data_IF_157329203715
#
_entry.id   IF_157329203715
#
_cell.length_a   1.000
_cell.length_b   1.000
_cell.length_c   1.000
_cell.angle_alpha   90.00
_cell.angle_beta   90.00
_cell.angle_gamma   90.00
#
_symmetry.space_group_name_H-M   'P 1'
#
loop_
_entity.id
_entity.type
_entity.pdbx_description
1 polymer ?
#
# COMPACT_ATOMS: atom_id res chain seq x y z
N UNK A 1 -2.24 74.55 -28.90
CA UNK A 1 -2.77 73.55 -27.88
C UNK A 1 -3.70 73.18 -28.93
N UNK A 2 -3.59 71.88 -29.43
CA UNK A 2 -3.40 70.49 -28.35
C UNK A 2 -2.57 69.49 -28.90
N UNK A 3 -1.69 68.97 -28.23
CA UNK A 3 -1.56 67.64 -28.81
C UNK A 3 -2.53 66.36 -28.33
N UNK A 4 -2.97 65.90 -29.44
CA UNK A 4 -3.70 64.52 -29.45
C UNK A 4 -3.04 63.32 -29.44
N UNK A 5 -2.56 62.55 -28.08
CA UNK A 5 -2.51 61.52 -27.69
C UNK A 5 -3.21 60.45 -28.27
N UNK A 6 -2.63 59.17 -29.56
CA UNK A 6 -3.80 58.50 -29.31
C UNK A 6 -2.60 57.12 -28.90
N UNK A 7 -3.55 56.36 -28.07
CA UNK A 7 -3.43 55.20 -27.66
C UNK A 7 -4.53 53.87 -28.01
N UNK A 8 -3.91 52.82 -28.91
CA UNK A 8 -5.12 51.60 -28.26
C UNK A 8 -4.50 50.35 -27.91
N UNK A 9 -4.76 49.82 -27.11
CA UNK A 9 -5.07 48.71 -26.79
C UNK A 9 -3.87 47.43 -26.58
N UNK A 10 -3.72 47.06 -25.86
CA UNK A 10 -2.78 45.98 -25.67
C UNK A 10 -4.01 44.76 -25.20
N UNK A 11 -3.96 43.74 -26.36
CA UNK A 11 -5.39 42.68 -26.16
C UNK A 11 -4.11 41.91 -24.96
N UNK A 12 -4.86 41.76 -23.67
CA UNK A 12 -4.85 40.97 -22.70
C UNK A 12 -4.92 39.38 -23.22
N UNK A 13 -4.78 38.43 -23.22
CA UNK A 13 -5.27 36.91 -23.41
C UNK A 13 -4.88 37.00 -21.93
N UNK A 14 -6.86 36.65 -21.20
CA UNK A 14 -6.52 36.43 -19.98
C UNK A 14 -6.31 34.59 -20.44
N UNK A 15 -5.47 33.81 -20.27
CA UNK A 15 -5.32 32.47 -20.03
C UNK A 15 -5.64 32.03 -18.73
N UNK A 16 -7.40 31.54 -18.82
CA UNK A 16 -7.66 30.72 -17.92
C UNK A 16 -7.32 29.52 -17.62
N UNK A 17 -5.69 29.51 -16.67
CA UNK A 17 -5.30 28.55 -15.71
C UNK A 17 -6.63 27.44 -15.21
N UNK A 18 -6.75 26.68 -16.02
CA UNK A 18 -7.91 25.78 -15.25
C UNK A 18 -7.31 24.44 -14.52
N UNK A 19 -7.41 25.32 -13.58
CA UNK A 19 -6.39 24.17 -12.21
C UNK A 19 -7.36 22.91 -11.66
N UNK A 20 -7.29 21.79 -12.56
CA UNK A 20 -7.79 20.53 -12.27
C UNK A 20 -7.21 20.41 -10.61
N UNK A 21 -8.39 20.77 -9.76
CA UNK A 21 -7.92 20.33 -8.60
C UNK A 21 -8.39 18.89 -8.26
N UNK A 22 -6.49 17.85 -8.92
CA UNK A 22 -6.92 16.90 -8.26
C UNK A 22 -6.88 16.26 -6.66
N UNK A 23 -8.05 16.06 -5.92
CA UNK A 23 -8.19 16.02 -4.36
C UNK A 23 -7.35 14.45 -4.37
N UNK A 24 -5.92 15.12 -3.40
CA UNK A 24 -5.44 13.87 -2.70
C UNK A 24 -6.36 13.18 -1.70
N UNK A 25 -6.27 11.54 -2.08
CA UNK A 25 -7.19 10.80 -1.60
C UNK A 25 -6.30 10.68 -0.16
N UNK A 26 -7.21 10.76 1.01
CA UNK A 26 -6.90 10.34 2.57
C UNK A 26 -6.84 9.38 2.75
N UNK A 27 -5.64 8.83 3.54
CA UNK A 27 -5.79 7.09 4.08
C UNK A 27 -5.25 7.01 5.76
N UNK A 28 -6.70 6.70 6.20
CA UNK A 28 -6.31 6.49 7.31
C UNK A 28 -5.60 5.04 8.09
N UNK A 29 -4.52 4.93 8.43
CA UNK A 29 -4.11 3.93 9.09
C UNK A 29 -3.74 3.68 10.66
N UNK A 30 -4.31 2.48 10.92
CA UNK A 30 -5.10 2.31 12.17
C UNK A 30 -4.21 1.37 13.28
N UNK A 31 -3.36 0.92 13.74
CA UNK A 31 -3.53 -0.23 14.78
C UNK A 31 -4.26 -0.36 15.67
N UNK A 32 -4.77 -1.55 15.42
CA UNK A 32 -5.43 -2.42 16.59
C UNK A 32 -4.73 -3.32 17.08
N UNK A 33 -3.80 -4.02 16.66
CA UNK A 33 -2.92 -5.08 17.54
C UNK A 33 -3.09 -4.61 19.20
N UNK A 34 -2.77 -5.54 19.54
CA UNK A 34 -2.73 -5.79 20.79
C UNK A 34 -1.34 -5.46 21.45
N UNK A 35 0.13 -5.15 20.46
CA UNK A 35 1.19 -4.75 20.48
C UNK A 35 1.77 -3.44 19.49
N UNK A 36 2.59 -2.93 19.66
CA UNK A 36 3.04 -1.70 18.70
C UNK A 36 3.43 -2.07 17.04
N UNK A 37 3.24 -1.52 16.45
CA UNK A 37 3.38 -1.51 14.75
C UNK A 37 3.87 0.15 14.10
N UNK A 38 5.07 -0.59 13.40
CA UNK A 38 5.37 0.77 13.28
C UNK A 38 5.08 0.94 11.53
N UNK A 39 3.93 1.45 11.35
CA UNK A 39 3.61 1.65 9.97
C UNK A 39 4.41 2.22 8.81
N UNK A 40 4.30 1.86 8.03
CA UNK A 40 5.03 2.55 6.70
C UNK A 40 3.97 2.71 5.10
N UNK A 41 4.68 3.99 4.72
CA UNK A 41 4.00 3.66 3.79
C UNK A 41 5.48 4.64 2.65
N UNK A 42 4.92 4.05 0.94
CA UNK A 42 5.72 4.27 0.11
C UNK A 42 4.93 4.73 -1.19
N UNK A 43 4.65 5.85 -1.52
CA UNK A 43 5.17 7.08 -0.64
C UNK A 43 4.82 7.34 0.69
N UNK A 44 4.84 8.04 1.62
CA UNK A 44 4.20 8.49 2.91
C UNK A 44 5.42 7.98 4.11
N UNK A 45 6.34 7.49 3.82
CA UNK A 45 7.49 7.30 5.36
C UNK A 45 6.88 6.68 6.32
N UNK A 46 7.10 6.96 7.94
CA UNK A 46 6.47 5.95 8.53
C UNK A 46 6.45 6.37 10.10
N UNK A 47 5.82 5.88 10.69
CA UNK A 47 5.13 6.09 12.40
C UNK A 47 5.04 5.38 13.01
N UNK A 48 5.45 5.23 14.56
CA UNK A 48 5.55 4.77 15.64
C UNK A 48 3.71 4.62 16.00
N UNK A 49 2.72 3.11 15.60
CA UNK A 49 2.12 3.27 16.03
C UNK A 49 1.57 2.27 17.70
N UNK A 50 1.15 2.78 18.64
CA UNK A 50 0.79 2.22 19.60
C UNK A 50 -0.57 1.54 19.63
N UNK A 51 -1.21 0.44 20.32
CA UNK A 51 -2.85 -0.10 19.89
C UNK A 51 -3.75 1.18 19.63
N UNK A 52 -4.37 1.48 19.27
CA UNK A 52 -5.76 2.22 19.29
C UNK A 52 -5.27 3.61 18.29
N UNK A 53 -3.74 3.99 18.23
CA UNK A 53 -3.50 5.21 17.61
C UNK A 53 -3.62 4.93 15.99
N UNK A 54 -3.94 6.42 15.56
CA UNK A 54 -4.03 6.24 13.71
C UNK A 54 -3.10 7.13 12.96
N UNK A 55 -2.42 7.16 12.22
CA UNK A 55 -1.96 7.80 11.12
C UNK A 55 -2.65 8.33 9.82
N UNK A 56 -2.49 9.60 9.04
CA UNK A 56 -3.32 9.88 8.13
C UNK A 56 -2.63 10.21 7.42
N UNK A 57 -2.07 9.75 6.26
CA UNK A 57 -1.61 10.71 5.40
C UNK A 57 -2.33 11.04 3.88
N UNK A 58 -1.84 12.19 3.08
CA UNK A 58 -2.72 12.20 2.06
C UNK A 58 -1.60 11.83 1.00
N UNK A 59 -2.20 11.71 -0.36
CA UNK A 59 -1.74 10.67 -0.98
C UNK A 59 -2.54 11.43 -2.43
N UNK A 60 -1.55 12.01 -3.37
CA UNK A 60 -2.06 12.72 -4.67
C UNK A 60 -2.38 12.05 -5.64
N UNK A 61 -3.52 12.23 -6.54
CA UNK A 61 -3.96 11.33 -7.01
C UNK A 61 -2.75 11.31 -8.25
N UNK A 62 -3.22 10.49 -9.05
CA UNK A 62 -2.20 9.74 -10.41
C UNK A 62 -1.53 8.93 -9.60
N UNK A 63 -0.95 9.24 -8.20
CA UNK A 63 -0.07 8.00 -7.53
C UNK A 63 0.03 6.63 -8.23
N UNK A 64 0.68 5.72 -8.24
CA UNK A 64 1.30 4.06 -8.68
C UNK A 64 1.96 3.27 -7.83
N UNK A 65 1.90 2.45 -7.53
CA UNK A 65 2.49 1.66 -6.87
C UNK A 65 2.89 1.70 -5.99
N UNK A 66 1.72 2.22 -5.28
CA UNK A 66 2.06 2.83 -3.86
C UNK A 66 1.94 1.62 -2.40
N UNK A 67 2.42 1.57 -1.34
CA UNK A 67 2.39 0.67 -0.45
C UNK A 67 2.11 1.40 0.84
N UNK A 68 0.95 0.60 1.63
CA UNK A 68 1.14 0.81 3.20
C UNK A 68 1.28 -0.70 4.16
N UNK A 69 2.35 -0.62 4.65
CA UNK A 69 2.39 -2.26 5.54
C UNK A 69 2.66 -1.73 7.22
N UNK A 70 2.72 -3.14 7.81
CA UNK A 70 2.76 -2.69 9.14
C UNK A 70 4.64 -3.69 9.50
N UNK A 71 5.33 -2.93 10.19
CA UNK A 71 6.23 -3.11 10.51
C UNK A 71 6.51 -3.86 12.46
N UNK A 72 7.24 -4.94 12.24
CA UNK A 72 7.18 -5.03 13.77
C UNK A 72 8.62 -5.24 14.56
N UNK A 73 8.51 -5.57 15.94
CA UNK A 73 9.81 -5.59 16.79
C UNK A 73 10.60 -4.69 16.21
N UNK A 74 10.69 -3.25 16.09
CA UNK A 74 11.38 -2.49 15.89
C UNK A 74 11.93 -1.71 17.12
N UNK A 75 13.32 -1.37 16.73
CA UNK A 75 14.62 -0.59 17.17
C UNK A 75 14.46 0.70 16.57
N UNK A 76 14.57 1.85 17.06
CA UNK A 76 15.01 3.02 16.04
C UNK A 76 15.91 4.00 17.31
N UNK A 77 17.60 4.60 17.12
CA UNK A 77 18.06 5.75 17.64
C UNK A 77 17.00 6.87 17.68
N UNK A 78 17.61 7.84 17.76
CA UNK A 78 16.68 9.36 17.96
C UNK A 78 17.03 10.37 16.87
N UNK A 79 18.17 9.29 15.59
CA UNK A 79 17.84 9.84 14.22
C UNK A 79 16.72 9.11 13.61
N UNK A 80 16.01 7.86 13.73
CA UNK A 80 15.16 7.32 13.18
C UNK A 80 16.00 6.13 12.62
N UNK A 81 17.10 5.75 12.82
CA UNK A 81 17.87 4.89 12.13
C UNK A 81 18.23 3.35 12.94
N UNK A 82 17.81 2.20 12.96
CA UNK A 82 17.51 0.96 13.49
C UNK A 82 17.67 -0.28 12.65
N UNK A 83 16.49 -0.66 12.92
CA UNK A 83 16.09 -2.04 12.39
C UNK A 83 14.38 -2.77 12.80
N UNK A 84 13.81 -3.07 12.17
CA UNK A 84 12.82 -3.94 12.46
C UNK A 84 12.83 -5.47 11.92
N UNK A 85 12.01 -6.26 12.63
CA UNK A 85 12.14 -7.90 12.52
C UNK A 85 11.85 -8.13 11.36
N UNK A 86 10.25 -7.58 10.47
CA UNK A 86 9.72 -7.55 9.79
C UNK A 86 9.36 -6.50 8.82
N UNK A 87 9.59 -6.46 7.37
CA UNK A 87 8.60 -4.96 6.80
C UNK A 87 9.87 -4.07 7.08
N UNK A 88 11.27 -4.39 7.15
CA UNK A 88 12.11 -3.25 7.58
C UNK A 88 12.59 -1.95 6.36
N UNK A 89 12.86 -0.94 5.96
CA UNK A 89 12.58 -0.70 4.85
C UNK A 89 13.81 0.39 5.03
N UNK A 90 15.37 -0.39 5.08
CA UNK A 90 16.67 -0.02 4.87
C UNK A 90 16.91 0.57 6.14
N UNK A 91 16.89 0.29 7.07
CA UNK A 91 17.02 0.71 8.52
C UNK A 91 16.92 2.11 8.94
N UNK A 92 15.63 2.42 8.41
CA UNK A 92 15.08 3.91 8.49
C UNK A 92 13.91 4.16 9.18
N UNK A 93 13.47 4.72 10.13
CA UNK A 93 12.04 4.85 10.15
C UNK A 93 10.97 4.99 9.75
N UNK A 94 11.62 6.56 8.56
CA UNK A 94 10.55 7.31 7.60
C UNK A 94 11.12 6.49 6.37
N UNK A 95 10.23 5.46 5.78
CA UNK A 95 10.48 4.96 4.52
C UNK A 95 10.78 5.84 3.16
N UNK A 96 11.66 5.61 2.56
CA UNK A 96 11.75 5.92 1.30
C UNK A 96 11.36 4.88 0.19
N UNK A 97 11.38 3.70 0.20
CA UNK A 97 11.26 2.27 -0.65
C UNK A 97 10.15 1.47 0.05
N UNK A 98 10.51 0.36 -0.51
CA UNK A 98 9.22 -1.01 -0.13
C UNK A 98 10.15 -1.46 1.33
N UNK A 99 9.79 -2.18 2.05
CA UNK A 99 10.12 -3.11 2.91
C UNK A 99 10.35 -4.19 2.81
N UNK A 100 11.18 -5.30 3.29
CA UNK A 100 11.80 -6.53 3.21
C UNK A 100 11.18 -7.40 3.50
N UNK A 101 10.69 -8.47 2.48
CA UNK A 101 9.28 -9.35 3.03
C UNK A 101 9.84 -10.14 4.32
N UNK A 102 9.24 -10.74 5.08
CA UNK A 102 7.54 -11.07 4.87
C UNK A 102 7.12 -9.60 5.38
N UNK A 103 5.90 -9.53 5.00
CA UNK A 103 4.70 -7.93 4.77
C UNK A 103 4.10 -8.26 4.11
N UNK A 104 2.59 -7.93 4.84
CA UNK A 104 1.10 -7.70 4.37
C UNK A 104 1.17 -6.52 3.66
N UNK A 105 0.88 -6.59 2.55
CA UNK A 105 1.03 -5.38 1.33
C UNK A 105 -0.30 -4.87 1.39
N UNK A 106 -0.73 -3.49 1.83
CA UNK A 106 -2.01 -2.77 1.24
C UNK A 106 -1.29 -1.82 -0.22
N UNK A 107 -1.77 -2.26 -1.31
CA UNK A 107 -1.18 -2.19 -2.94
C UNK A 107 -2.14 -1.08 -3.37
N UNK A 108 -1.81 0.06 -3.96
CA UNK A 108 -2.86 1.13 -4.91
C UNK A 108 -2.38 1.60 -5.36
N UNK A 109 -2.97 2.06 -6.52
CA UNK A 109 -2.80 3.23 -7.56
C UNK A 109 -4.06 3.94 -7.61
N UNK A 110 -3.70 5.18 -7.82
CA UNK A 110 -4.87 6.37 -7.55
C UNK A 110 -5.60 7.04 -9.11
N UNK A 111 -6.61 7.44 -9.38
CA UNK A 111 -7.41 7.93 -10.62
C UNK A 111 -6.19 7.41 -11.96
N UNK A 112 -6.59 6.20 -11.93
CA UNK A 112 -5.72 5.58 -13.28
C UNK A 112 -6.86 5.32 -14.05
N UNK A 113 -6.83 4.17 -14.85
CA UNK A 113 -7.53 4.31 -16.15
C UNK A 113 -9.12 4.38 -15.68
N UNK A 114 -9.86 5.01 -16.33
CA UNK A 114 -11.53 5.36 -16.86
C UNK A 114 -11.72 6.16 -15.37
N UNK A 115 -10.58 6.95 -14.43
CA UNK A 115 -10.88 7.57 -13.14
C UNK A 115 -11.51 7.04 -12.34
N UNK A 116 -10.33 5.54 -12.01
CA UNK A 116 -10.64 4.81 -10.96
C UNK A 116 -9.33 4.53 -10.07
N UNK A 117 -9.70 4.43 -8.82
CA UNK A 117 -8.71 3.70 -8.03
C UNK A 117 -8.55 1.97 -7.99
N UNK A 118 -7.43 1.50 -8.15
CA UNK A 118 -6.86 0.01 -8.31
C UNK A 118 -5.94 -0.01 -6.69
N UNK A 119 -6.69 -0.82 -5.75
CA UNK A 119 -6.03 -1.37 -5.02
C UNK A 119 -6.40 -2.67 -4.30
N UNK A 120 -5.65 -3.81 -3.62
CA UNK A 120 -5.48 -4.97 -3.24
C UNK A 120 -4.91 -5.38 -1.45
N UNK A 121 -4.78 -6.27 -1.42
CA UNK A 121 -4.47 -6.73 -0.29
C UNK A 121 -3.24 -8.03 -1.10
N UNK A 122 -2.01 -7.74 -0.60
CA UNK A 122 -1.24 -8.40 -1.70
C UNK A 122 -0.16 -9.81 -0.52
N UNK A 123 -0.08 -10.74 -0.79
CA UNK A 123 1.01 -11.81 0.07
C UNK A 123 1.68 -12.33 -0.52
N UNK A 124 2.09 -11.66 -1.87
CA UNK A 124 3.75 -11.81 -2.95
C UNK A 124 4.85 -11.44 -1.96
N UNK A 125 4.14 -10.74 -1.36
CA UNK A 125 6.36 -10.46 -0.47
C UNK A 125 5.73 -10.74 1.07
N UNK A 126 4.83 -11.71 1.10
CA UNK A 126 4.79 -12.58 2.53
C UNK A 126 3.29 -12.03 3.00
N UNK A 127 3.20 -12.49 4.44
CA UNK A 127 2.49 -11.98 5.26
C UNK A 127 3.08 -11.91 6.95
N UNK A 128 2.95 -10.62 7.78
CA UNK A 128 3.31 -10.78 9.13
C UNK A 128 2.17 -10.29 10.20
N UNK A 129 1.17 -9.40 9.51
CA UNK A 129 0.24 -9.32 10.31
C UNK A 129 -1.09 -9.13 9.25
N UNK A 130 -1.77 -9.33 10.04
CA UNK A 130 -3.81 -9.54 9.65
C UNK A 130 -4.03 -8.00 9.08
N UNK A 131 -4.37 -7.74 8.13
CA UNK A 131 -4.91 -6.75 7.50
C UNK A 131 -6.22 -6.13 6.86
N UNK A 132 -7.16 -5.33 7.01
CA UNK A 132 -8.02 -4.40 6.60
C UNK A 132 -7.47 -3.10 5.92
N UNK A 133 -8.42 -3.36 4.43
CA UNK A 133 -7.93 -2.39 3.59
C UNK A 133 -9.48 -1.82 2.45
N UNK A 134 -9.69 -0.95 3.68
CA UNK A 134 -11.54 -0.12 2.85
C UNK A 134 -11.20 0.91 2.56
N UNK A 135 -12.53 1.64 1.90
CA UNK A 135 -12.81 2.83 1.48
C UNK A 135 -13.70 3.21 2.74
N UNK A 136 -13.11 4.84 3.37
CA UNK A 136 -14.12 5.22 3.91
C UNK A 136 -15.32 6.30 3.29
N UNK A 137 -14.78 6.16 2.13
CA UNK A 137 -15.81 7.52 1.16
C UNK A 137 -15.48 6.48 -0.34
N UNK A 138 -16.80 6.68 -1.03
CA UNK A 138 -16.91 6.11 -2.36
C UNK A 138 -17.66 4.87 -2.18
N UNK A 139 -18.59 4.58 -3.12
CA UNK A 139 -19.40 3.60 -2.92
C UNK A 139 -18.93 2.27 -3.38
N UNK A 140 -18.03 1.73 -2.62
CA UNK A 140 -17.37 0.38 -3.21
C UNK A 140 -16.91 -1.00 -1.99
N UNK A 141 -16.58 -1.54 -1.91
CA UNK A 141 -16.07 -2.89 -1.29
C UNK A 141 -14.95 -2.45 -0.93
N UNK A 142 -14.45 -2.96 0.52
CA UNK A 142 -13.66 -2.92 1.31
C UNK A 142 -12.71 -4.90 1.48
N UNK A 143 -11.47 -4.99 1.59
CA UNK A 143 -11.41 -6.32 1.46
C UNK A 143 -10.27 -6.31 2.74
N UNK A 144 -10.20 -7.86 3.25
CA UNK A 144 -9.26 -8.23 4.41
C UNK A 144 -8.82 -9.17 4.45
N UNK A 145 -7.90 -9.53 4.76
CA UNK A 145 -6.88 -10.78 5.27
C UNK A 145 -6.50 -10.93 6.59
N UNK A 146 -7.22 -11.29 7.36
CA UNK A 146 -7.36 -11.60 9.16
C UNK A 146 -7.21 -13.50 9.35
N UNK A 147 -6.73 -13.98 8.60
CA UNK A 147 -6.57 -15.34 9.06
C UNK A 147 -5.24 -15.21 9.55
N UNK A 148 -5.18 -16.47 10.78
CA UNK A 148 -3.70 -16.91 11.95
C UNK A 148 -2.87 -17.53 10.65
N UNK A 149 -2.12 -16.38 9.73
CA UNK A 149 -1.22 -17.09 8.78
C UNK A 149 0.13 -17.46 9.21
N UNK A 150 0.70 -16.85 10.23
CA UNK A 150 1.49 -16.95 10.84
C UNK A 150 1.47 -18.32 11.45
N UNK A 151 1.01 -18.45 12.30
CA UNK A 151 0.64 -20.22 13.41
C UNK A 151 0.49 -20.95 12.53
N UNK A 152 -0.18 -20.97 11.10
CA UNK A 152 -0.18 -22.32 10.21
C UNK A 152 0.82 -21.74 9.19
N UNK A 153 1.48 -21.03 9.27
CA UNK A 153 2.87 -21.01 8.01
C UNK A 153 3.64 -22.29 7.87
N UNK A 154 3.27 -22.85 6.70
CA UNK A 154 4.35 -24.23 6.26
C UNK A 154 5.92 -24.17 6.83
N UNK A 155 5.69 -24.78 6.55
CA UNK A 155 7.51 -25.22 7.81
C UNK A 155 8.71 -24.25 7.18
N UNK A 156 8.69 -24.69 5.14
CA UNK A 156 9.94 -24.23 4.26
C UNK A 156 9.36 -22.71 3.77
N UNK A 157 8.16 -21.72 4.39
CA UNK A 157 8.02 -20.85 4.75
C UNK A 157 8.18 -19.61 5.65
N UNK A 158 8.27 -20.32 6.58
CA UNK A 158 8.39 -20.09 8.28
C UNK A 158 9.55 -19.13 8.43
N UNK A 159 9.41 -17.50 8.36
CA UNK A 159 10.09 -16.28 9.09
C UNK A 159 10.12 -15.98 10.32
N UNK A 160 10.97 -15.61 10.76
CA UNK A 160 10.89 -14.41 12.28
C UNK A 160 10.22 -13.47 12.25
N UNK A 161 8.77 -13.50 12.83
CA UNK A 161 7.74 -12.70 12.85
C UNK A 161 6.51 -12.65 11.78
N UNK A 162 6.79 -13.87 10.42
CA UNK A 162 6.11 -13.67 9.65
C UNK A 162 6.07 -15.14 8.49
N UNK A 163 5.42 -14.65 7.84
CA UNK A 163 5.03 -16.54 6.47
C UNK A 163 5.97 -15.95 5.43
N UNK A 164 6.82 -16.05 4.75
CA UNK A 164 7.19 -15.63 3.43
C UNK A 164 6.36 -16.38 2.61
N UNK A 165 6.31 -15.42 1.55
CA UNK A 165 6.12 -16.27 0.18
C UNK A 165 6.71 -17.23 -0.48
N UNK A 166 6.40 -18.11 -1.74
CA UNK A 166 7.48 -19.08 -2.28
C UNK A 166 8.86 -18.22 -2.81
N UNK A 167 7.85 -17.35 -3.64
CA UNK A 167 8.95 -16.24 -4.81
C UNK A 167 9.73 -15.71 -4.01
N UNK A 168 9.84 -15.63 -2.75
CA UNK A 168 10.76 -15.27 -1.42
C UNK A 168 11.93 -16.07 -1.19
N UNK A 169 11.37 -16.91 -1.08
CA UNK A 169 12.32 -18.20 -0.81
C UNK A 169 12.78 -18.83 -1.68
N UNK A 170 12.08 -19.21 -2.76
CA UNK A 170 12.65 -20.21 -3.79
C UNK A 170 13.41 -19.34 -5.04
N UNK A 171 12.77 -18.41 -5.62
CA UNK A 171 13.57 -17.14 -6.25
C UNK A 171 13.32 -18.12 -7.31
N UNK A 172 12.53 -18.37 -8.06
CA UNK A 172 12.29 -19.54 -9.23
C UNK A 172 10.95 -19.18 -9.85
N UNK A 173 11.05 -19.18 -10.93
CA UNK A 173 10.28 -18.71 -12.35
C UNK A 173 8.48 -19.16 -11.69
N UNK A 174 8.29 -20.24 -11.47
CA UNK A 174 7.36 -20.91 -10.83
C UNK A 174 6.50 -20.14 -9.92
N UNK A 175 7.34 -19.35 -9.10
CA UNK A 175 7.04 -18.22 -7.64
C UNK A 175 6.70 -17.49 -8.22
N UNK A 176 7.36 -16.74 -8.96
CA UNK A 176 8.32 -15.01 -9.21
C UNK A 176 7.50 -14.74 -10.25
N UNK A 177 7.03 -15.57 -11.84
CA UNK A 177 6.09 -15.03 -12.41
C UNK A 177 7.33 -14.22 -13.49
N UNK A 178 8.52 -14.11 -13.79
CA UNK A 178 9.45 -13.52 -14.46
C UNK A 178 8.90 -13.31 -16.22
N UNK A 179 8.97 -14.79 -16.31
CA UNK A 179 8.86 -14.95 -17.77
C UNK A 179 7.36 -14.95 -17.89
N UNK A 180 6.33 -14.28 -17.41
CA UNK A 180 5.23 -14.45 -17.70
C UNK A 180 4.10 -15.59 -17.72
N UNK A 181 4.61 -16.33 -17.79
CA UNK A 181 3.74 -17.89 -17.49
C UNK A 181 3.80 -18.14 -15.93
N UNK A 182 2.72 -18.25 -15.18
CA UNK A 182 2.81 -18.66 -14.17
C UNK A 182 1.42 -19.40 -13.90
N UNK A 183 1.03 -19.74 -12.49
CA UNK A 183 -0.30 -20.29 -11.58
C UNK A 183 -0.27 -20.13 -10.64
N UNK A 184 -1.28 -20.73 -9.77
CA UNK A 184 -1.56 -21.52 -8.47
C UNK A 184 -0.91 -22.76 -8.40
N UNK A 185 0.10 -22.41 -7.25
CA UNK A 185 0.93 -23.44 -6.53
C UNK A 185 0.48 -23.81 -5.19
N UNK A 186 0.91 -25.53 -4.87
CA UNK A 186 0.08 -25.55 -3.33
C UNK A 186 0.82 -24.73 -2.32
N UNK A 187 1.91 -23.91 -2.46
CA UNK A 187 2.31 -22.73 -1.72
C UNK A 187 1.50 -21.56 -1.66
N UNK A 188 0.96 -21.09 -2.94
CA UNK A 188 -0.09 -20.04 -2.92
C UNK A 188 -1.57 -20.35 -2.69
N UNK A 189 -1.90 -21.42 -3.15
CA UNK A 189 -3.46 -21.65 -2.63
C UNK A 189 -3.32 -21.62 -1.21
N UNK A 190 -2.17 -22.44 0.12
CA UNK A 190 -2.15 -22.13 1.69
C UNK A 190 -2.72 -20.78 2.02
N UNK A 191 -1.77 -19.29 1.08
CA UNK A 191 -2.01 -17.70 1.28
C UNK A 191 -4.30 -18.03 0.92
N UNK A 192 -4.31 -18.48 -0.38
CA UNK A 192 -5.61 -17.84 -1.42
C UNK A 192 -6.45 -18.59 -0.35
N UNK A 193 -6.85 -19.71 0.71
CA UNK A 193 -7.64 -19.97 0.67
C UNK A 193 -7.97 -19.75 2.11
N UNK A 194 -6.46 -19.09 2.88
CA UNK A 194 -7.22 -18.04 4.04
C UNK A 194 -7.51 -16.72 3.78
N UNK A 195 -6.85 -15.94 2.65
CA UNK A 195 -7.50 -14.94 2.37
C UNK A 195 -7.64 -14.77 1.07
N UNK A 196 -8.85 -15.06 0.40
CA UNK A 196 -9.39 -15.30 -1.41
C UNK A 196 -9.41 -13.85 -1.60
N UNK A 197 -9.54 -12.72 -1.16
CA UNK A 197 -9.25 -11.60 -1.68
C UNK A 197 -7.73 -10.64 -1.94
N UNK A 198 -6.84 -11.83 -1.71
CA UNK A 198 -5.87 -11.26 -1.82
C UNK A 198 -4.53 -11.96 -2.85
N UNK A 199 -3.62 -11.26 -3.09
CA UNK A 199 -3.05 -11.39 -4.17
C UNK A 199 -1.91 -12.77 -3.50
N UNK A 200 -2.05 -14.03 -4.27
CA UNK A 200 -0.95 -15.37 -3.24
C UNK A 200 0.07 -15.33 -4.29
N UNK A 201 -0.27 -15.20 -5.25
CA UNK A 201 0.88 -14.83 -6.36
C UNK A 201 1.27 -13.78 -7.54
N UNK A 202 2.28 -13.76 -7.96
CA UNK A 202 2.22 -12.16 -9.22
C UNK A 202 1.15 -12.32 -9.99
N UNK A 203 0.04 -12.96 -10.46
CA UNK A 203 0.05 -13.14 -11.44
C UNK A 203 -1.78 -13.40 -11.15
N UNK A 204 -2.28 -13.41 -9.91
CA UNK A 204 -3.57 -13.64 -9.22
C UNK A 204 -4.85 -12.21 -9.22
N UNK A 205 -4.84 -11.68 -9.91
CA UNK A 205 -5.52 -10.52 -10.73
C UNK A 205 -7.05 -10.51 -10.65
N UNK A 206 -7.92 -11.74 -11.16
CA UNK A 206 -8.84 -12.18 -11.28
C UNK A 206 -9.77 -12.28 -10.25
N UNK A 207 -9.23 -12.45 -9.48
CA UNK A 207 -9.68 -11.98 -7.92
C UNK A 207 -9.20 -11.24 -6.77
N UNK A 208 -8.07 -10.64 -6.79
CA UNK A 208 -7.15 -9.83 -5.81
C UNK A 208 -7.20 -8.22 -6.18
N UNK A 209 -7.92 -7.94 -7.82
CA UNK A 209 -7.52 -6.48 -8.07
C UNK A 209 -9.10 -5.98 -7.53
N UNK A 210 -9.41 -5.19 -6.49
CA UNK A 210 -10.52 -4.13 -6.52
C UNK A 210 -10.24 -2.68 -7.30
N UNK A 211 -11.47 -2.08 -7.30
CA UNK A 211 -11.77 -0.87 -8.20
C UNK A 211 -12.35 0.15 -7.01
N UNK A 212 -11.98 1.72 -6.90
CA UNK A 212 -13.38 2.39 -6.24
C UNK A 212 -13.35 3.51 -7.37
N UNK A 213 -13.87 4.50 -7.08
CA UNK A 213 -14.29 5.82 -8.38
C UNK A 213 -13.05 6.44 -7.70
N UNK A 214 -12.70 7.23 -8.52
CA UNK A 214 -11.07 8.02 -8.34
C UNK A 214 -11.67 9.33 -7.57
N UNK A 215 -10.14 9.42 -6.11
CA UNK A 215 -10.18 10.21 -5.07
C UNK A 215 -11.44 9.95 -3.68
N UNK A 216 -11.86 8.74 -4.09
CA UNK A 216 -12.17 7.42 -2.81
C UNK A 216 -11.02 7.60 -1.41
N UNK A 217 -11.33 8.15 -0.13
CA UNK A 217 -10.40 7.80 1.06
C UNK A 217 -10.40 6.43 1.48
N UNK A 218 -9.71 6.18 1.98
CA UNK A 218 -9.33 4.77 2.60
C UNK A 218 -8.75 4.75 3.98
N UNK A 219 -9.46 3.98 4.58
CA UNK A 219 -9.05 3.33 5.82
C UNK A 219 -7.89 1.99 5.52
N UNK A 220 -6.68 1.62 6.30
CA UNK A 220 -6.08 0.44 6.22
C UNK A 220 -5.94 0.09 8.04
N UNK A 221 -6.22 -1.09 8.32
CA UNK A 221 -6.41 -1.54 9.82
C UNK A 221 -5.41 -2.62 9.81
N UNK A 222 -4.45 -2.52 10.78
CA UNK A 222 -3.26 -3.52 11.21
C UNK A 222 -4.57 -4.15 12.41
N UNK A 223 -4.39 -5.83 12.63
CA UNK A 223 -5.35 -6.76 13.29
C UNK A 223 -6.80 -6.03 13.42
N UNK A 224 -7.08 -5.82 12.23
CA UNK A 224 -8.98 -5.48 11.98
C UNK A 224 -10.21 -6.75 12.49
#
# INVERSE_FOLDING_TARGET
>A
MAFTSKLPTFFLLYSALLFTFTHAAQFEIRNQCAYTVWAAASPGGGRRLERGQSWTINVPAGTKGARIWGRTNCNFDANGRGRCQTGDCGGVLQCQGYGVPPNTLAEYALNQYNNLDFFDISLVDGFNIPMDFSPTSGNCRGIKCSADIVGQCPAELRAPGGCNNPCTVYKTDQYCCNSGNCGPTPLSRFFKDRCPTSYSYPKDDPTSTFTCPGGTNYRVVFCP
#
